data_IF_068710351898
#
_entry.id   IF_068710351898
#
_cell.length_a   1.000
_cell.length_b   1.000
_cell.length_c   1.000
_cell.angle_alpha   90.00
_cell.angle_beta   90.00
_cell.angle_gamma   90.00
#
_symmetry.space_group_name_H-M   'P 1'
#
loop_
_entity.id
_entity.type
_entity.pdbx_description
1 polymer ?
#
# COMPACT_ATOMS: atom_id res chain seq x y z
N UNK A 1 -8.11 -11.49 1.62
CA UNK A 1 -8.60 -10.86 3.63
C UNK A 1 -9.31 -9.81 2.71
N UNK A 2 -10.67 -10.04 3.50
CA UNK A 2 -11.51 -9.07 3.66
C UNK A 2 -11.43 -7.92 4.29
N UNK A 3 -10.84 -6.96 4.38
CA UNK A 3 -11.31 -6.24 5.58
C UNK A 3 -12.01 -5.02 5.94
N UNK A 4 -12.45 -5.12 7.17
CA UNK A 4 -14.14 -4.47 7.43
C UNK A 4 -13.54 -2.88 8.53
N UNK A 5 -13.90 -1.87 7.72
CA UNK A 5 -13.67 -0.60 8.30
C UNK A 5 -15.38 -0.15 8.63
N UNK A 6 -15.37 -0.06 9.75
CA UNK A 6 -16.60 0.63 10.84
C UNK A 6 -16.37 2.21 10.83
N UNK A 7 -16.98 3.07 10.24
CA UNK A 7 -16.92 4.55 10.71
C UNK A 7 -18.16 5.10 11.79
N UNK A 8 -17.64 5.56 12.80
CA UNK A 8 -19.21 5.45 13.11
C UNK A 8 -19.51 7.32 12.70
N UNK A 9 -20.53 7.84 12.70
CA UNK A 9 -21.22 8.90 12.66
C UNK A 9 -21.99 9.40 13.74
N UNK A 10 -21.92 10.68 14.23
CA UNK A 10 -22.40 11.44 15.47
C UNK A 10 -23.59 11.90 15.14
N UNK A 11 -24.27 11.83 16.01
CA UNK A 11 -26.02 12.24 16.22
C UNK A 11 -26.01 14.02 16.39
N UNK A 12 -26.99 14.32 15.86
CA UNK A 12 -27.32 15.69 16.43
C UNK A 12 -29.07 16.47 16.34
N UNK A 13 -29.39 17.39 17.14
CA UNK A 13 -30.40 16.57 18.04
C UNK A 13 -31.95 17.33 16.88
N UNK A 14 -33.11 16.88 17.07
CA UNK A 14 -34.26 17.20 16.05
C UNK A 14 -34.43 19.21 16.52
N UNK A 15 -34.93 19.32 15.38
CA UNK A 15 -35.61 20.71 16.26
C UNK A 15 -36.89 20.41 14.89
N UNK A 16 -38.26 21.10 15.53
CA UNK A 16 -39.50 20.49 14.81
C UNK A 16 -40.07 21.63 14.10
N UNK A 17 -40.47 21.18 13.00
CA UNK A 17 -41.59 22.61 12.02
C UNK A 17 -42.02 22.19 10.88
N UNK A 18 -43.28 21.57 10.90
CA UNK A 18 -44.14 20.66 9.90
C UNK A 18 -44.80 22.08 9.50
N UNK A 19 -44.73 22.36 8.19
CA UNK A 19 -45.06 22.12 6.68
C UNK A 19 -44.41 21.69 5.57
N UNK A 20 -42.83 21.98 5.70
CA UNK A 20 -41.96 22.23 4.66
C UNK A 20 -41.57 20.06 3.98
N UNK A 21 -42.22 19.68 4.76
CA UNK A 21 -42.39 17.83 4.59
C UNK A 21 -42.03 17.77 3.35
N UNK A 22 -42.82 18.08 2.35
CA UNK A 22 -43.22 17.84 1.36
C UNK A 22 -41.88 18.12 -0.39
N UNK A 23 -41.20 19.15 0.06
CA UNK A 23 -40.23 19.61 -0.42
C UNK A 23 -38.63 18.80 -0.19
N UNK A 24 -38.62 18.08 0.96
CA UNK A 24 -37.50 17.75 1.55
C UNK A 24 -37.17 16.31 1.43
N UNK A 25 -38.53 15.61 0.75
CA UNK A 25 -38.10 14.35 0.44
C UNK A 25 -37.37 13.91 -0.47
N UNK A 26 -37.30 14.75 -1.55
CA UNK A 26 -36.41 14.44 -2.70
C UNK A 26 -34.98 14.78 -2.45
N UNK A 27 -35.19 15.79 -1.55
CA UNK A 27 -33.21 16.23 -1.32
C UNK A 27 -32.54 15.18 -0.35
N UNK A 28 -33.85 14.52 0.58
CA UNK A 28 -33.03 13.87 1.54
C UNK A 28 -32.30 12.71 0.53
N UNK A 29 -32.70 12.19 -0.63
CA UNK A 29 -31.62 11.10 -1.87
C UNK A 29 -30.76 11.52 -2.29
N UNK A 30 -30.42 12.83 -2.17
CA UNK A 30 -29.56 13.21 -3.15
C UNK A 30 -28.41 13.33 -2.10
N UNK A 31 -28.96 13.96 -0.52
CA UNK A 31 -27.62 13.79 0.29
C UNK A 31 -27.21 12.09 0.57
N UNK A 32 -28.09 11.30 0.82
CA UNK A 32 -27.75 10.14 1.01
C UNK A 32 -26.00 9.79 -0.03
N UNK A 33 -26.68 9.66 -1.37
CA UNK A 33 -25.64 9.03 -2.18
C UNK A 33 -24.33 10.18 -2.15
N UNK A 34 -24.73 11.43 -2.10
CA UNK A 34 -23.15 12.32 -2.22
C UNK A 34 -22.80 11.31 -1.06
N UNK A 35 -23.10 11.37 0.26
CA UNK A 35 -22.37 11.03 1.60
C UNK A 35 -22.28 9.46 1.39
N UNK A 36 -22.42 8.80 0.35
CA UNK A 36 -21.69 7.06 0.24
C UNK A 36 -20.86 7.35 -0.83
N UNK A 37 -20.74 8.39 -1.42
CA UNK A 37 -19.76 8.66 -2.52
C UNK A 37 -18.56 9.19 -1.94
N UNK A 38 -18.83 10.04 -0.92
CA UNK A 38 -17.77 10.48 0.31
C UNK A 38 -16.80 9.52 0.46
N UNK A 39 -17.64 8.61 1.48
CA UNK A 39 -17.03 7.37 2.05
C UNK A 39 -16.34 6.71 0.80
N UNK A 40 -16.91 6.28 -0.27
CA UNK A 40 -16.23 5.40 -1.19
C UNK A 40 -15.08 6.18 -1.83
N UNK A 41 -15.11 7.54 -2.05
CA UNK A 41 -14.06 8.34 -2.75
C UNK A 41 -12.51 8.30 -2.08
N UNK A 42 -12.93 8.40 -0.20
CA UNK A 42 -12.32 8.36 0.61
C UNK A 42 -11.71 6.93 1.13
N UNK A 43 -11.86 6.13 0.65
CA UNK A 43 -11.24 4.53 1.03
C UNK A 43 -10.48 4.49 -0.10
N UNK A 44 -11.19 4.93 -1.73
CA UNK A 44 -10.15 4.64 -3.02
C UNK A 44 -8.94 5.26 -2.64
N UNK A 45 -8.88 7.27 -2.14
CA UNK A 45 -7.79 7.50 -1.94
C UNK A 45 -6.73 7.19 -1.05
N UNK A 46 -7.53 6.39 0.03
CA UNK A 46 -5.97 5.63 0.87
C UNK A 46 -5.60 4.31 0.60
N UNK A 47 -6.55 3.56 -0.35
CA UNK A 47 -5.83 2.63 -0.53
C UNK A 47 -4.76 3.38 -1.64
N UNK A 48 -4.95 3.94 -3.05
CA UNK A 48 -4.39 4.73 -3.91
C UNK A 48 -3.15 5.44 -3.49
N UNK A 49 -3.19 6.16 -2.05
CA UNK A 49 -1.78 6.55 -1.70
C UNK A 49 -1.03 5.70 -1.14
N UNK A 50 -1.53 4.60 -0.31
CA UNK A 50 -0.67 3.43 0.65
C UNK A 50 0.01 2.46 -0.66
N UNK A 51 -0.36 2.77 -1.85
CA UNK A 51 0.09 1.61 -2.85
C UNK A 51 0.68 2.46 -4.09
N UNK A 52 0.42 2.95 -4.67
CA UNK A 52 0.59 4.11 -5.79
C UNK A 52 1.22 5.70 -5.17
N UNK A 53 1.17 6.09 -3.61
CA UNK A 53 1.58 7.21 -3.91
C UNK A 53 0.71 8.67 -4.17
N UNK A 54 -0.43 7.72 -4.29
CA UNK A 54 -1.34 9.39 -5.06
C UNK A 54 -1.80 10.36 -3.64
N UNK A 55 -1.38 11.01 -3.56
CA UNK A 55 -0.98 11.71 -2.56
C UNK A 55 -2.51 13.31 -2.65
N UNK A 56 -2.44 13.78 -3.93
CA UNK A 56 -3.28 14.54 -4.52
C UNK A 56 -4.68 14.43 -4.01
N UNK A 57 -5.50 12.86 -4.38
CA UNK A 57 -6.75 12.23 -4.04
C UNK A 57 -6.65 12.10 -2.73
N UNK A 58 -5.73 12.01 -2.43
CA UNK A 58 -5.79 11.35 -0.70
C UNK A 58 -6.41 12.82 0.20
N UNK A 59 -5.44 13.85 0.19
CA UNK A 59 -5.04 15.19 0.39
C UNK A 59 -7.03 15.59 0.18
N UNK A 60 -7.37 15.49 -0.84
CA UNK A 60 -8.88 16.13 -1.43
C UNK A 60 -9.56 15.44 -0.82
N UNK A 61 -9.73 14.29 -0.22
CA UNK A 61 -10.59 13.14 -0.01
C UNK A 61 -10.93 13.01 1.43
N UNK A 62 -9.37 12.93 2.38
CA UNK A 62 -8.92 13.29 3.44
C UNK A 62 -8.90 14.66 4.46
N UNK A 63 -8.55 15.69 3.68
CA UNK A 63 -7.65 17.02 4.67
C UNK A 63 -6.67 16.98 4.78
N UNK A 64 -5.97 16.20 4.73
CA UNK A 64 -4.77 16.12 5.19
C UNK A 64 -3.78 16.96 4.52
N UNK A 65 -2.40 17.35 5.20
CA UNK A 65 -1.40 17.93 4.43
C UNK A 65 -0.74 17.46 3.81
N UNK A 66 0.71 17.81 3.01
CA UNK A 66 1.38 17.26 2.01
C UNK A 66 2.08 16.32 2.19
N UNK A 67 2.84 16.71 4.06
CA UNK A 67 3.92 16.33 4.54
C UNK A 67 3.01 15.14 5.28
N UNK A 68 1.97 14.81 5.71
CA UNK A 68 1.40 13.58 6.45
C UNK A 68 1.28 12.62 5.08
N UNK A 69 0.61 13.01 4.08
CA UNK A 69 0.17 11.96 2.73
C UNK A 69 1.77 11.77 2.46
N UNK A 70 3.29 12.21 2.22
CA UNK A 70 4.16 12.11 1.49
C UNK A 70 4.26 10.73 2.85
N UNK A 71 4.31 11.16 4.24
CA UNK A 71 4.92 9.93 5.21
C UNK A 71 4.44 9.00 5.01
N UNK A 72 2.94 8.92 4.87
CA UNK A 72 2.16 7.69 4.93
C UNK A 72 2.49 6.93 3.94
N UNK A 73 2.78 7.52 2.60
CA UNK A 73 3.15 7.08 1.24
C UNK A 73 4.53 6.35 1.72
N UNK A 74 5.78 7.26 2.26
CA UNK A 74 6.92 6.21 2.74
C UNK A 74 6.97 5.36 3.72
N UNK A 75 6.29 5.21 4.70
CA UNK A 75 5.94 4.18 5.53
C UNK A 75 5.60 3.04 5.25
N UNK A 76 4.75 3.26 4.06
CA UNK A 76 4.47 1.82 3.62
C UNK A 76 5.66 1.05 2.44
N UNK A 77 6.28 1.92 1.75
CA UNK A 77 7.46 1.52 1.09
C UNK A 77 8.73 0.98 2.22
N UNK A 78 9.16 2.02 3.06
CA UNK A 78 9.87 1.61 3.85
C UNK A 78 9.69 0.00 4.50
N UNK A 79 7.96 0.17 5.15
CA UNK A 79 8.04 -1.53 5.40
C UNK A 79 7.48 -2.39 4.71
N UNK A 80 7.42 -2.59 3.20
CA UNK A 80 7.93 -3.43 2.15
C UNK A 80 9.18 -3.77 1.94
N UNK A 81 9.82 -2.63 1.99
CA UNK A 81 11.58 -2.71 1.78
C UNK A 81 12.16 -3.66 2.90
N UNK A 82 11.84 -3.39 4.43
CA UNK A 82 11.92 -4.05 5.37
C UNK A 82 11.46 -5.59 5.70
N UNK A 83 10.61 -5.74 4.78
CA UNK A 83 9.98 -7.34 4.54
C UNK A 83 10.64 -7.67 3.56
N UNK A 84 11.20 -7.37 2.42
CA UNK A 84 12.02 -8.27 1.41
C UNK A 84 13.47 -8.61 2.14
N UNK A 85 13.89 -7.29 2.49
CA UNK A 85 15.33 -7.47 3.44
C UNK A 85 15.28 -8.72 4.30
N UNK A 86 14.08 -8.67 5.03
CA UNK A 86 13.91 -9.95 6.17
C UNK A 86 13.69 -11.02 5.62
N UNK A 87 12.39 -11.25 4.65
CA UNK A 87 12.39 -12.44 4.14
C UNK A 87 13.44 -12.78 3.31
N UNK A 88 14.47 -12.62 2.67
CA UNK A 88 15.35 -13.01 1.61
C UNK A 88 16.70 -12.90 2.97
N UNK A 89 16.85 -12.40 3.89
CA UNK A 89 17.88 -12.37 4.78
C UNK A 89 19.05 -11.98 4.36
N UNK A 90 18.69 -10.38 3.67
CA UNK A 90 19.72 -9.48 2.95
C UNK A 90 20.35 -8.58 4.26
N UNK A 91 21.15 -8.51 4.05
CA UNK A 91 22.26 -7.69 5.17
C UNK A 91 22.79 -6.55 4.02
N UNK A 92 22.37 -5.25 4.63
CA UNK A 92 23.19 -4.00 3.20
C UNK A 92 23.32 -3.37 4.59
N UNK A 93 24.21 -3.52 6.00
CA UNK A 93 24.85 -2.44 6.75
C UNK A 93 26.31 -1.96 6.27
N UNK A 94 26.82 -2.90 5.26
CA UNK A 94 28.47 -2.15 4.52
C UNK A 94 27.65 -1.66 3.44
N UNK A 95 26.09 -2.12 2.51
CA UNK A 95 26.30 -1.12 1.65
C UNK A 95 24.68 -0.60 1.73
N UNK A 96 24.78 0.68 2.11
CA UNK A 96 23.23 1.27 2.65
C UNK A 96 23.02 1.88 1.14
N UNK A 97 23.32 2.18 0.29
CA UNK A 97 22.85 2.69 -0.60
C UNK A 97 22.08 1.72 -1.13
N UNK A 98 21.93 0.48 -1.54
CA UNK A 98 21.37 -0.57 -2.03
C UNK A 98 19.65 -0.18 -1.16
N UNK A 99 19.51 0.17 0.11
CA UNK A 99 18.40 0.37 0.20
C UNK A 99 17.29 1.59 -0.67
N UNK A 100 18.25 2.84 -1.30
CA UNK A 100 17.22 3.12 -2.12
C UNK A 100 17.27 2.43 -3.23
N UNK A 101 17.26 1.30 -3.78
CA UNK A 101 16.87 -0.03 -4.76
C UNK A 101 16.05 -0.71 -4.51
N UNK A 102 16.55 -1.28 -3.11
CA UNK A 102 15.40 -1.77 -2.78
C UNK A 102 13.71 -1.29 -2.22
N UNK A 103 14.01 0.59 -1.84
CA UNK A 103 12.74 1.27 -2.19
C UNK A 103 12.47 0.82 -3.31
N UNK A 104 12.76 1.70 -4.30
CA UNK A 104 12.87 1.42 -5.91
C UNK A 104 11.91 -0.02 -6.40
N UNK A 105 12.20 -0.80 -5.99
CA UNK A 105 11.61 -2.49 -6.21
C UNK A 105 10.50 -2.08 -5.46
N UNK A 106 10.25 -1.81 -4.04
CA UNK A 106 8.91 -1.80 -3.44
C UNK A 106 8.15 -0.93 -4.05
N UNK A 107 7.93 0.47 -4.88
CA UNK A 107 7.68 0.93 -5.24
C UNK A 107 7.27 0.68 -6.99
N UNK A 108 7.70 0.01 -7.45
CA UNK A 108 7.49 -1.07 -8.95
C UNK A 108 6.56 -2.38 -8.33
N UNK A 109 7.18 -2.72 -6.87
CA UNK A 109 6.08 -3.56 -7.09
C UNK A 109 4.48 -3.15 -6.59
N UNK A 110 4.36 -2.26 -5.76
CA UNK A 110 3.33 -1.67 -5.40
C UNK A 110 2.23 -1.10 -6.44
N UNK A 111 3.04 -0.59 -7.73
CA UNK A 111 2.45 -0.20 -8.73
C UNK A 111 2.08 -1.11 -9.62
N UNK A 112 1.86 -2.65 -9.30
CA UNK A 112 1.21 -3.53 -10.00
C UNK A 112 -0.18 -3.85 -8.90
N UNK A 113 -0.35 -3.21 -8.25
CA UNK A 113 -1.62 -3.72 -6.96
C UNK A 113 -2.94 -3.11 -7.89
N UNK A 114 -3.56 -4.30 -7.93
CA UNK A 114 -5.00 -4.28 -8.42
C UNK A 114 -5.74 -4.42 -7.29
N UNK A 115 -6.64 -3.52 -7.07
CA UNK A 115 -7.45 -3.44 -5.99
C UNK A 115 -9.19 -3.14 -6.51
N UNK A 116 -10.09 -3.40 -6.10
CA UNK A 116 -11.76 -3.09 -6.01
C UNK A 116 -12.14 -2.55 -4.96
N UNK A 117 -12.67 -0.95 -5.13
CA UNK A 117 -13.13 -0.55 -4.40
C UNK A 117 -14.96 -0.09 -4.45
N UNK A 118 -15.81 -1.20 -4.09
CA UNK A 118 -17.27 -1.11 -4.21
C UNK A 118 -17.94 0.25 -3.56
N UNK A 119 -19.61 0.24 -4.13
CA UNK A 119 -19.94 1.42 -3.47
C UNK A 119 -20.21 1.70 -1.77
N UNK A 120 -20.34 2.69 -1.55
CA UNK A 120 -20.33 2.48 -0.13
C UNK A 120 -22.33 2.39 0.07
N UNK A 121 -22.31 1.68 1.27
CA UNK A 121 -23.93 1.46 1.65
C UNK A 121 -24.23 1.76 3.19
N UNK A 122 -24.86 2.30 3.14
CA UNK A 122 -25.36 2.01 4.84
C UNK A 122 -25.95 1.33 5.16
N UNK A 123 -25.59 0.79 6.53
CA UNK A 123 -25.70 -0.45 7.77
C UNK A 123 -25.95 0.45 8.98
N UNK A 124 -27.02 0.94 9.27
CA UNK A 124 -27.28 1.69 10.19
C UNK A 124 -27.28 2.54 10.37
N UNK A 125 -26.45 2.73 11.58
CA UNK A 125 -25.46 4.46 12.10
C UNK A 125 -24.19 4.35 11.29
N UNK A 126 -23.95 3.00 10.90
CA UNK A 126 -22.17 3.28 9.94
C UNK A 126 -22.34 3.33 8.72
N UNK A 127 -21.72 3.05 7.73
CA UNK A 127 -21.27 2.99 6.30
C UNK A 127 -20.42 1.74 6.48
N UNK A 128 -20.32 1.36 5.33
CA UNK A 128 -19.81 0.16 4.81
C UNK A 128 -19.41 0.55 3.12
N UNK A 129 -18.08 -0.06 3.32
CA UNK A 129 -17.12 0.09 2.17
C UNK A 129 -16.49 -1.32 1.82
N UNK A 130 -17.29 -2.08 1.19
CA UNK A 130 -15.94 -3.63 0.64
C UNK A 130 -14.90 -2.80 -0.30
N UNK A 131 -13.85 -3.65 0.65
CA UNK A 131 -12.26 -3.67 -0.80
C UNK A 131 -12.32 -4.70 -0.96
N UNK A 132 -11.97 -5.05 -1.92
CA UNK A 132 -10.88 -6.53 -2.38
C UNK A 132 -9.70 -6.10 -3.17
N UNK A 133 -8.53 -6.52 -2.79
CA UNK A 133 -6.83 -6.45 -2.92
C UNK A 133 -6.63 -7.83 -3.29
N UNK A 134 -6.09 -7.73 -5.01
CA UNK A 134 -5.68 -8.95 -5.50
C UNK A 134 -4.22 -9.34 -5.02
N UNK A 135 -4.06 -10.17 -5.09
CA UNK A 135 -2.45 -10.87 -4.36
C UNK A 135 -1.47 -10.67 -5.44
N UNK A 136 -0.07 -9.89 -5.16
CA UNK A 136 0.63 -9.77 -5.97
C UNK A 136 1.48 -11.13 -5.95
N UNK A 137 1.44 -11.91 -6.85
CA UNK A 137 2.30 -13.57 -6.81
C UNK A 137 3.94 -13.07 -7.22
N UNK A 138 4.24 -12.22 -7.26
CA UNK A 138 5.69 -11.91 -7.54
C UNK A 138 7.06 -12.97 -6.99
N UNK A 139 6.78 -13.00 -5.13
CA UNK A 139 7.44 -13.96 -4.69
C UNK A 139 7.25 -15.51 -5.17
N UNK A 140 6.11 -15.93 -5.19
CA UNK A 140 5.62 -17.48 -6.04
C UNK A 140 6.36 -17.72 -6.81
N UNK A 141 6.04 -16.53 -8.00
CA UNK A 141 6.63 -16.65 -9.84
C UNK A 141 7.94 -16.88 -9.71
N UNK A 142 8.47 -15.59 -8.79
CA UNK A 142 10.16 -15.41 -9.02
C UNK A 142 11.14 -16.82 -7.91
N UNK A 143 10.44 -17.53 -7.08
CA UNK A 143 10.84 -18.38 -6.19
C UNK A 143 11.96 -19.25 -6.82
N UNK A 144 12.01 -19.82 -8.10
CA UNK A 144 12.95 -20.86 -8.51
C UNK A 144 14.20 -20.26 -8.84
N UNK A 145 13.94 -19.20 -9.60
CA UNK A 145 15.02 -18.23 -9.85
C UNK A 145 15.93 -17.47 -8.91
N UNK A 146 15.13 -17.13 -7.67
CA UNK A 146 16.00 -16.65 -6.34
C UNK A 146 16.67 -17.78 -5.77
N UNK A 147 15.93 -19.16 -6.05
CA UNK A 147 16.88 -20.41 -5.25
C UNK A 147 17.85 -20.92 -6.28
N UNK A 148 18.08 -20.68 -7.65
CA UNK A 148 19.26 -20.83 -8.41
C UNK A 148 20.11 -19.84 -8.28
N UNK A 149 19.51 -19.03 -8.16
CA UNK A 149 20.85 -17.55 -7.55
C UNK A 149 21.38 -18.03 -6.48
N UNK A 150 20.75 -17.85 -5.43
CA UNK A 150 21.48 -18.25 -4.13
C UNK A 150 22.15 -19.45 -4.22
N UNK A 151 21.97 -20.21 -4.55
CA UNK A 151 22.63 -21.47 -4.77
C UNK A 151 24.20 -21.50 -5.71
N UNK A 152 23.95 -20.52 -6.32
CA UNK A 152 25.03 -20.14 -7.18
C UNK A 152 25.76 -19.35 -6.54
N UNK A 153 25.43 -18.28 -6.09
CA UNK A 153 26.07 -17.34 -5.08
C UNK A 153 26.91 -18.16 -3.99
N UNK A 154 26.36 -19.01 -3.23
CA UNK A 154 26.83 -19.81 -2.06
C UNK A 154 27.64 -20.91 -2.72
N UNK A 155 27.88 -21.09 -3.75
CA UNK A 155 28.57 -22.15 -4.42
C UNK A 155 29.72 -21.43 -4.87
N UNK A 156 29.77 -20.36 -5.25
CA UNK A 156 31.16 -19.01 -5.88
C UNK A 156 31.90 -18.51 -4.65
N UNK A 157 30.44 -18.15 -3.26
CA UNK A 157 31.48 -18.13 -1.98
C UNK A 157 32.75 -19.04 -1.76
N UNK A 158 31.97 -20.78 -1.52
CA UNK A 158 32.61 -21.68 -1.51
C UNK A 158 33.96 -21.75 -1.83
N UNK A 159 33.49 -21.29 -3.46
CA UNK A 159 35.36 -21.61 -4.41
C UNK A 159 35.71 -20.67 -4.21
N UNK A 160 35.80 -19.91 -3.71
CA UNK A 160 36.58 -18.65 -3.23
C UNK A 160 36.20 -17.23 -4.22
N UNK A 161 35.45 -17.84 -5.05
CA UNK A 161 35.39 -16.36 -5.59
C UNK A 161 35.60 -14.94 -5.71
N UNK A 162 34.83 -14.54 -4.53
CA UNK A 162 34.76 -13.40 -3.84
C UNK A 162 35.67 -13.08 -2.98
N UNK A 163 36.90 -13.86 -2.43
CA UNK A 163 37.75 -13.83 -1.43
C UNK A 163 38.54 -12.33 -1.50
N UNK A 164 38.29 -11.78 -1.97
CA UNK A 164 39.16 -10.45 -2.50
C UNK A 164 38.09 -9.37 -2.41
N UNK A 165 36.77 -9.26 -2.39
CA UNK A 165 35.33 -8.60 -2.56
C UNK A 165 35.85 -7.95 -0.87
N UNK A 166 35.46 -6.63 -0.86
CA UNK A 166 35.28 -5.53 -0.12
C UNK A 166 33.71 -6.38 0.74
N UNK A 167 33.26 -6.29 2.15
CA UNK A 167 31.76 -6.41 2.44
C UNK A 167 30.79 -5.89 1.44
N UNK A 168 31.07 -4.16 1.39
CA UNK A 168 30.66 -3.63 0.43
C UNK A 168 30.40 -4.36 -0.67
N UNK A 169 31.45 -4.38 -1.41
CA UNK A 169 31.13 -5.33 -2.68
C UNK A 169 29.91 -6.60 -2.82
N UNK A 170 30.40 -6.96 -1.86
CA UNK A 170 29.99 -8.47 -1.35
C UNK A 170 28.35 -8.31 -1.15
N UNK A 171 28.01 -7.35 -0.57
CA UNK A 171 26.62 -7.04 0.19
C UNK A 171 25.60 -6.36 -1.17
N UNK A 172 26.27 -5.77 -1.83
CA UNK A 172 26.10 -5.15 -3.31
C UNK A 172 25.85 -5.85 -4.51
N UNK A 173 26.62 -6.78 -4.38
CA UNK A 173 26.73 -7.77 -5.50
C UNK A 173 25.22 -8.61 -5.49
N UNK A 174 25.28 -9.00 -3.99
CA UNK A 174 24.02 -10.14 -3.74
C UNK A 174 22.99 -9.37 -3.96
N UNK A 175 22.63 -8.12 -3.15
CA UNK A 175 21.64 -7.40 -3.49
C UNK A 175 20.96 -7.07 -5.00
N UNK A 176 22.05 -7.12 -5.80
CA UNK A 176 21.74 -6.07 -7.03
C UNK A 176 21.22 -7.91 -8.08
N UNK A 177 22.02 -8.99 -7.60
CA UNK A 177 21.31 -9.99 -8.24
C UNK A 177 19.66 -10.10 -7.66
N UNK A 178 19.61 -9.92 -6.46
CA UNK A 178 18.19 -10.40 -6.18
C UNK A 178 17.20 -9.19 -6.72
N UNK A 179 17.54 -8.01 -7.21
CA UNK A 179 16.56 -6.60 -7.43
C UNK A 179 16.52 -7.26 -8.80
N UNK A 180 17.73 -7.99 -9.72
CA UNK A 180 17.21 -8.30 -11.12
C UNK A 180 16.44 -9.09 -11.45
N UNK A 181 15.84 -10.00 -10.03
CA UNK A 181 15.45 -11.22 -10.11
C UNK A 181 13.94 -11.09 -9.76
N UNK A 182 13.59 -10.13 -8.48
CA UNK A 182 12.23 -9.44 -8.41
C UNK A 182 11.70 -8.26 -9.08
#
# INVERSE_FOLDING_TARGET
>A
MNFFMKIHAKKYKRFSLLPICMLLIFSLTACTANVEKRYQTYIKSLIAINYLGATKDYIAASGANQEDADALYQANIDLLTDNILTYYSVNIDDAPEMREQFESLAKNIYSKVNYKVDKARKDGSVYLVDVTIYPINLFAQTSSEVTAYVDTFNNDVKAGTYNDYSLTDYETLFSQGLIDIL
#
